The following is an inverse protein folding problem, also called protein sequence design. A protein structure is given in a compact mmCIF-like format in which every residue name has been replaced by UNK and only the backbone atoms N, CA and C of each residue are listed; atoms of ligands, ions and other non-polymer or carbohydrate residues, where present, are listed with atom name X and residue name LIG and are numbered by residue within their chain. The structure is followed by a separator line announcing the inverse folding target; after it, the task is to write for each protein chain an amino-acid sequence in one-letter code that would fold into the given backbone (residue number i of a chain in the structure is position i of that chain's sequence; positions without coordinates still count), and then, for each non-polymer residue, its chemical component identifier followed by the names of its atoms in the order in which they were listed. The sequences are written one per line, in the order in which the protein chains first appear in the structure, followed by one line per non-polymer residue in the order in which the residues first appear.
data_IF_861692513965
#
_entry.id   IF_861692513965
#
_cell.length_a   1.000
_cell.length_b   1.000
_cell.length_c   1.000
_cell.angle_alpha   90.00
_cell.angle_beta   90.00
_cell.angle_gamma   90.00
#
_symmetry.space_group_name_H-M   'P 1'
#
loop_
_entity.id
_entity.type
_entity.pdbx_description
1 polymer ?
#
# COMPACT_ATOMS: atom_id res chain seq x y z
N UNK A 1 -23.53 10.28 0.00
CA UNK A 1 -22.52 9.65 -1.02
C UNK A 1 -21.72 9.24 -0.10
N UNK A 2 -21.18 8.35 0.15
CA UNK A 2 -19.51 7.89 0.97
C UNK A 2 -18.61 8.09 -0.09
N UNK A 3 -17.29 8.76 0.40
CA UNK A 3 -15.98 9.30 -0.18
C UNK A 3 -14.94 7.74 -0.75
N UNK A 4 -14.69 7.85 -2.04
CA UNK A 4 -14.60 6.46 -2.41
C UNK A 4 -12.86 6.81 -2.43
N UNK A 5 -11.98 6.24 -1.41
CA UNK A 5 -10.79 6.56 -1.44
C UNK A 5 -9.73 4.74 -1.51
N UNK A 6 -8.30 4.88 -1.90
CA UNK A 6 -7.56 3.79 -2.43
C UNK A 6 -6.80 3.66 -0.93
N UNK A 7 -6.99 1.83 -1.08
CA UNK A 7 -5.59 2.01 0.14
C UNK A 7 -4.25 2.91 -0.05
N UNK A 8 -3.62 2.92 -1.36
CA UNK A 8 -2.54 3.86 -1.47
C UNK A 8 -2.71 5.54 -0.92
N UNK A 9 -4.07 5.83 -1.03
CA UNK A 9 -4.03 7.38 -1.01
C UNK A 9 -4.37 7.58 1.00
N UNK A 10 -5.25 6.07 1.72
CA UNK A 10 -5.01 5.96 2.94
C UNK A 10 -3.95 5.90 3.64
N UNK A 11 -2.67 5.32 3.18
CA UNK A 11 -1.86 4.97 3.77
C UNK A 11 -0.96 6.09 3.53
N UNK A 12 -0.95 6.68 2.36
CA UNK A 12 -0.38 7.95 1.69
C UNK A 12 -0.32 8.63 3.09
N UNK A 13 -1.74 9.20 3.56
CA UNK A 13 -1.96 9.90 3.91
C UNK A 13 -1.89 9.78 5.51
N UNK A 14 -1.98 8.38 6.23
CA UNK A 14 -1.66 7.72 7.69
C UNK A 14 -0.33 7.92 7.57
N UNK A 15 0.99 8.11 6.67
CA UNK A 15 2.38 8.28 7.52
C UNK A 15 2.51 9.73 7.66
N UNK A 16 1.43 11.00 6.94
CA UNK A 16 2.28 12.42 7.29
C UNK A 16 1.58 12.52 8.76
N UNK A 17 3.33 13.34 9.33
CA UNK A 17 3.07 13.75 10.49
C UNK A 17 2.37 15.09 10.66
N UNK A 18 2.63 15.81 9.56
CA UNK A 18 1.99 17.31 9.79
C UNK A 18 0.61 17.50 9.15
N UNK A 19 -0.36 18.32 9.68
CA UNK A 19 -2.09 18.49 9.51
C UNK A 19 -1.59 19.06 7.99
N UNK A 20 -1.06 20.36 7.52
CA UNK A 20 -1.02 20.99 5.90
C UNK A 20 -0.58 20.01 5.06
N UNK A 21 0.27 18.85 5.34
CA UNK A 21 0.63 17.91 4.77
C UNK A 21 -0.37 16.94 4.16
N UNK A 22 -0.88 16.31 5.34
CA UNK A 22 -2.27 16.01 5.18
C UNK A 22 -3.66 16.56 4.58
N UNK A 23 -3.77 18.30 4.76
CA UNK A 23 -4.67 18.65 3.95
C UNK A 23 -4.81 18.97 2.51
N UNK A 24 -3.03 19.13 2.16
CA UNK A 24 -2.31 18.91 0.62
C UNK A 24 -2.39 17.27 0.39
N UNK A 25 -2.68 16.67 0.65
CA UNK A 25 -3.34 15.39 0.50
C UNK A 25 -4.78 14.52 0.15
N UNK A 26 -5.15 15.85 0.87
CA UNK A 26 -6.64 15.26 0.55
C UNK A 26 -7.18 16.09 -0.43
N UNK A 27 -6.79 17.09 -1.04
CA UNK A 27 -7.20 18.45 -1.67
C UNK A 27 -6.43 17.82 -3.11
N UNK A 28 -5.28 16.88 -3.00
CA UNK A 28 -4.87 16.09 -4.59
C UNK A 28 -5.71 15.31 -4.38
N UNK A 29 -6.00 13.97 -3.64
CA UNK A 29 -7.22 13.07 -3.90
C UNK A 29 -8.50 13.54 -4.16
N UNK A 30 -9.33 14.89 -3.75
CA UNK A 30 -10.26 14.96 -4.11
C UNK A 30 -10.41 15.99 -5.51
N UNK A 31 -9.33 16.67 -6.06
CA UNK A 31 -9.39 17.09 -7.22
C UNK A 31 -8.59 16.64 -8.50
N UNK A 32 -7.69 15.48 -7.77
CA UNK A 32 -6.96 14.60 -8.79
C UNK A 32 -7.89 13.59 -9.88
N UNK A 33 -8.51 14.03 -10.86
CA UNK A 33 -8.89 12.69 -11.71
C UNK A 33 -7.96 11.66 -11.80
N UNK A 34 -8.51 10.75 -11.58
CA UNK A 34 -7.62 9.49 -11.55
C UNK A 34 -7.12 8.82 -13.27
N UNK A 35 -6.06 9.31 -13.64
CA UNK A 35 -5.63 8.86 -15.05
C UNK A 35 -4.79 7.84 -15.03
N UNK A 36 -4.51 6.58 -15.59
CA UNK A 36 -3.23 5.71 -15.91
C UNK A 36 -2.11 6.60 -16.25
N UNK A 37 -2.53 7.51 -17.20
CA UNK A 37 -1.03 8.24 -17.71
C UNK A 37 -0.36 9.13 -16.88
N UNK A 38 -1.40 9.77 -15.96
CA UNK A 38 -0.68 10.18 -14.56
C UNK A 38 -0.26 9.35 -13.62
N UNK A 39 -0.68 8.21 -13.31
CA UNK A 39 0.03 7.26 -12.05
C UNK A 39 1.34 6.79 -12.22
N UNK A 40 2.10 7.67 -11.79
CA UNK A 40 3.48 7.41 -11.75
C UNK A 40 3.92 5.85 -11.33
N UNK A 41 3.55 5.25 -10.98
CA UNK A 41 3.97 4.03 -10.75
C UNK A 41 3.66 3.03 -11.49
N UNK A 42 2.58 3.02 -12.03
CA UNK A 42 1.35 2.51 -12.72
C UNK A 42 2.67 1.15 -13.61
N UNK A 43 3.52 1.67 -14.24
CA UNK A 43 4.38 0.27 -15.16
C UNK A 43 5.17 -0.78 -14.10
N UNK A 44 5.50 0.40 -12.83
CA UNK A 44 6.27 -1.06 -12.36
C UNK A 44 5.27 -1.93 -11.68
N UNK A 45 4.36 -1.19 -11.12
CA UNK A 45 2.92 -1.72 -10.70
C UNK A 45 2.59 -2.85 -11.37
N UNK A 46 2.44 -2.97 -12.34
CA UNK A 46 2.03 -3.51 -13.64
C UNK A 46 2.98 -4.43 -13.46
N UNK A 47 4.08 -5.08 -13.86
CA UNK A 47 5.41 -5.72 -14.04
C UNK A 47 5.20 -6.41 -12.20
N UNK A 48 5.29 -5.75 -11.20
CA UNK A 48 5.44 -6.65 -10.24
C UNK A 48 3.58 -7.72 -10.19
N UNK A 49 2.80 -6.79 -10.56
CA UNK A 49 1.80 -7.57 -10.79
C UNK A 49 1.69 -9.04 -11.78
N UNK A 50 2.01 -9.10 -13.04
CA UNK A 50 2.21 -10.02 -13.78
C UNK A 50 3.30 -10.77 -13.30
N UNK A 51 4.34 -10.67 -12.40
CA UNK A 51 5.37 -11.71 -11.55
C UNK A 51 4.51 -12.52 -10.57
N UNK A 52 3.94 -11.84 -9.81
CA UNK A 52 3.34 -11.96 -8.58
C UNK A 52 2.07 -13.30 -9.01
N UNK A 53 1.36 -12.68 -10.52
CA UNK A 53 0.45 -14.11 -11.14
C UNK A 53 0.91 -15.00 -12.07
N UNK A 54 1.97 -14.93 -11.93
CA UNK A 54 3.47 -16.53 -12.63
C UNK A 54 3.01 -15.94 -14.16
N UNK A 55 2.94 -14.69 -14.73
CA UNK A 55 3.04 -14.41 -15.94
C UNK A 55 3.67 -13.33 -16.60
N UNK A 56 5.09 -13.60 -15.74
CA UNK A 56 6.41 -12.79 -15.99
C UNK A 56 7.13 -13.37 -14.77
N UNK A 57 8.91 -12.77 -15.24
CA UNK A 57 9.97 -13.52 -14.27
C UNK A 57 10.50 -11.79 -13.31
N UNK A 58 11.30 -12.75 -12.68
CA UNK A 58 11.76 -11.36 -12.29
C UNK A 58 12.89 -10.37 -12.65
N UNK A 59 13.38 -10.79 -13.92
CA UNK A 59 13.58 -10.00 -14.96
C UNK A 59 13.03 -9.22 -15.34
N UNK A 60 11.78 -9.27 -15.79
CA UNK A 60 10.96 -8.14 -16.63
C UNK A 60 10.74 -7.01 -15.70
N UNK A 61 10.50 -7.15 -13.92
CA UNK A 61 10.56 -6.26 -13.38
C UNK A 61 11.82 -4.94 -13.68
N UNK A 62 12.94 -5.47 -13.62
CA UNK A 62 13.75 -4.48 -13.77
C UNK A 62 13.60 -3.99 -15.31
N UNK A 63 13.58 -4.99 -15.67
CA UNK A 63 13.59 -4.21 -17.92
C UNK A 63 12.22 -3.25 -17.80
N UNK A 64 11.50 -3.39 -16.62
CA UNK A 64 10.16 -2.36 -16.70
C UNK A 64 10.53 -1.03 -16.23
N UNK A 65 11.46 -1.38 -15.24
CA UNK A 65 12.14 -0.28 -14.43
C UNK A 65 12.70 0.48 -15.51
N UNK A 66 14.20 0.13 -16.30
CA UNK A 66 15.26 0.44 -17.20
C UNK A 66 14.29 0.90 -18.23
N UNK A 67 13.19 0.90 -18.76
CA UNK A 67 12.45 0.64 -20.21
C UNK A 67 11.67 1.93 -19.87
N UNK A 68 11.27 2.62 -18.36
CA UNK A 68 10.69 3.75 -17.94
C UNK A 68 11.03 4.99 -18.41
N UNK A 69 9.78 6.08 -18.53
CA UNK A 69 10.49 7.51 -18.84
C UNK A 69 11.66 7.25 -17.59
N UNK A 70 12.74 8.86 -18.25
CA UNK A 70 13.96 9.32 -17.85
C UNK A 70 13.47 9.66 -16.27
N UNK A 71 12.41 10.65 -16.15
CA UNK A 71 12.11 11.26 -14.95
C UNK A 71 11.48 10.53 -14.01
N UNK A 72 11.27 9.17 -14.01
CA UNK A 72 10.64 7.82 -13.43
C UNK A 72 11.56 6.94 -13.10
N UNK A 73 12.93 6.87 -13.68
CA UNK A 73 13.47 6.19 -14.01
C UNK A 73 14.58 5.52 -13.26
N UNK A 74 15.05 6.22 -12.49
CA UNK A 74 15.95 6.14 -11.25
C UNK A 74 15.39 5.87 -10.28
N UNK A 75 14.27 5.96 -9.61
CA UNK A 75 12.83 5.43 -8.51
C UNK A 75 13.00 4.21 -8.67
N UNK A 76 12.34 3.56 -9.86
CA UNK A 76 11.88 2.45 -10.43
C UNK A 76 13.24 1.66 -10.38
N UNK A 77 14.19 1.82 -10.80
CA UNK A 77 15.19 0.94 -10.66
C UNK A 77 16.20 0.47 -8.98
N UNK A 78 15.49 1.82 -8.09
CA UNK A 78 15.44 1.52 -7.00
C UNK A 78 14.49 0.37 -6.46
N UNK A 79 13.07 1.26 -6.49
CA UNK A 79 12.31 0.51 -5.77
C UNK A 79 12.12 -1.53 -6.94
N UNK A 80 12.41 -1.37 -7.86
CA UNK A 80 12.27 -2.97 -8.52
C UNK A 80 13.59 -3.42 -7.98
N UNK A 81 14.73 -3.40 -7.90
CA UNK A 81 15.92 -3.80 -7.31
C UNK A 81 15.84 -3.92 -5.98
N UNK A 82 15.08 -3.48 -5.01
CA UNK A 82 14.60 -3.96 -3.41
C UNK A 82 13.64 -4.98 -3.44
N UNK A 83 12.36 -4.75 -4.33
CA UNK A 83 11.10 -5.83 -4.77
C UNK A 83 12.62 -7.17 -5.18
N UNK A 84 13.45 -7.46 -6.27
CA UNK A 84 13.87 -8.63 -6.67
C UNK A 84 14.49 -8.59 -5.57
N UNK A 85 15.45 -8.34 -4.83
CA UNK A 85 16.49 -8.82 -3.37
C UNK A 85 15.51 -9.27 -2.94
N UNK A 86 15.00 -8.89 -1.96
CA UNK A 86 13.84 -9.29 -1.21
C UNK A 86 13.38 -10.54 -1.69
N UNK A 87 12.65 -10.57 -3.18
CA UNK A 87 12.23 -12.28 -3.56
C UNK A 87 13.42 -13.54 -3.44
N UNK A 88 14.76 -12.58 -4.05
CA UNK A 88 15.52 -13.76 -4.23
C UNK A 88 16.07 -14.02 -2.88
N UNK A 89 16.35 -13.32 -1.58
CA UNK A 89 16.45 -13.52 -0.10
C UNK A 89 15.45 -14.70 0.17
N UNK A 90 14.57 -14.53 0.12
CA UNK A 90 13.41 -15.37 0.70
C UNK A 90 12.50 -16.68 -0.05
N UNK A 91 12.48 -17.66 0.75
CA UNK A 91 11.31 -18.55 -0.25
C UNK A 91 9.90 -17.49 0.02
N UNK A 92 9.56 -17.92 -1.51
CA UNK A 92 8.24 -16.83 -1.63
C UNK A 92 7.29 -17.47 -2.60
N UNK A 93 6.31 -17.76 -2.11
CA UNK A 93 5.14 -18.36 -3.23
C UNK A 93 3.92 -17.41 -3.24
N UNK A 94 3.02 -16.83 -4.41
CA UNK A 94 2.21 -16.07 -4.16
C UNK A 94 1.04 -16.91 -4.05
N UNK A 95 -0.19 -16.51 -3.33
CA UNK A 95 -1.50 -17.16 -3.66
C UNK A 95 -2.87 -15.83 -4.20
N UNK A 96 -3.64 -15.84 -4.72
CA UNK A 96 -4.69 -14.81 -4.98
C UNK A 96 -5.29 -13.96 -3.47
N UNK A 97 -5.55 -12.47 -3.52
CA UNK A 97 -6.38 -12.14 -2.24
C UNK A 97 -7.30 -11.58 -3.28
N UNK A 98 -8.51 -11.61 -2.56
CA UNK A 98 -10.02 -10.77 -3.18
C UNK A 98 -10.23 -9.58 -2.89
N UNK A 99 -10.58 -8.71 -3.55
CA UNK A 99 -11.43 -7.31 -3.06
C UNK A 99 -11.68 -7.19 -1.72
N UNK A 100 -10.74 -6.35 -1.26
CA UNK A 100 -11.68 -6.32 -0.17
C UNK A 100 -12.01 -4.02 0.47
N UNK A 101 -12.81 -3.94 0.87
CA UNK A 101 -13.76 -2.75 1.41
C UNK A 101 -13.53 -3.02 3.11
N UNK A 102 -13.50 -1.02 3.36
CA UNK A 102 -13.46 -0.98 4.56
C UNK A 102 -14.03 0.53 4.94
N UNK A 103 -14.84 0.95 5.85
CA UNK A 103 -16.38 1.72 5.81
C UNK A 103 -15.87 2.40 7.00
N UNK A 104 -15.54 3.97 7.17
CA UNK A 104 -15.58 4.79 8.31
C UNK A 104 -17.05 5.27 8.43
N UNK A 105 -18.53 5.73 9.24
CA UNK A 105 -19.36 6.02 9.14
C UNK A 105 -19.87 6.75 8.32
N UNK A 106 -20.53 6.06 7.14
CA UNK A 106 -20.83 5.85 5.88
C UNK A 106 -20.17 7.80 5.21
N UNK A 107 -19.25 8.09 5.95
CA UNK A 107 -18.36 8.65 4.95
C UNK A 107 -17.00 8.47 4.53
N UNK A 108 -16.41 7.96 4.72
CA UNK A 108 -15.37 7.57 3.82
C UNK A 108 -15.62 5.72 3.39
N UNK A 109 -15.20 4.96 2.21
CA UNK A 109 -14.88 3.89 1.61
C UNK A 109 -13.45 3.75 1.49
N UNK A 110 -12.84 3.11 1.75
CA UNK A 110 -11.55 2.80 1.11
C UNK A 110 -11.71 1.28 1.09
N UNK A 111 -11.17 1.17 -0.74
CA UNK A 111 -10.66 -0.57 -1.15
C UNK A 111 -9.45 -0.35 -0.72
N UNK A 112 -9.25 -1.05 -0.03
CA UNK A 112 -8.69 -2.30 1.01
C UNK A 112 -7.83 -3.26 0.02
N UNK A 113 -8.49 -3.50 -1.03
CA UNK A 113 -7.81 -4.79 -1.56
C UNK A 113 -6.18 -4.41 -1.58
N UNK A 114 -5.26 -5.69 -0.82
CA UNK A 114 -3.86 -5.77 -1.01
C UNK A 114 -3.70 -5.97 -2.25
N UNK A 115 -2.66 -6.11 -2.68
CA UNK A 115 -1.61 -6.61 -4.39
C UNK A 115 -1.93 -7.48 -4.38
N UNK A 116 -1.28 -8.88 -3.52
CA UNK A 116 -0.88 -9.95 -4.05
C UNK A 116 -1.08 -10.96 -2.26
N UNK A 117 -1.27 -11.92 -2.44
CA UNK A 117 -0.66 -12.42 -1.09
C UNK A 117 0.71 -13.34 -1.14
N UNK A 118 1.35 -13.30 -0.12
CA UNK A 118 2.68 -14.67 -0.08
C UNK A 118 2.45 -15.38 0.72
N UNK A 119 3.12 -16.42 0.57
CA UNK A 119 3.87 -16.99 2.21
C UNK A 119 5.08 -17.00 1.82
N UNK A 120 6.02 -16.62 2.64
CA UNK A 120 7.07 -16.00 2.86
C UNK A 120 7.86 -16.67 4.20
N UNK A 121 8.86 -17.75 4.04
CA UNK A 121 9.51 -18.46 4.65
C UNK A 121 8.38 -19.03 5.77
N UNK A 122 7.19 -19.71 5.53
CA UNK A 122 6.18 -20.25 5.96
C UNK A 122 5.27 -19.27 6.71
N UNK A 123 5.06 -18.15 5.86
CA UNK A 123 4.40 -17.72 6.90
C UNK A 123 3.57 -17.18 5.69
N UNK A 124 2.11 -16.90 6.09
CA UNK A 124 0.99 -16.20 4.85
C UNK A 124 0.99 -14.98 5.44
N UNK A 125 1.12 -14.01 4.65
CA UNK A 125 0.51 -12.60 4.51
C UNK A 125 0.28 -12.07 3.42
N UNK A 126 -1.26 -11.32 3.31
CA UNK A 126 -1.57 -10.34 2.11
C UNK A 126 -0.57 -8.90 2.02
N UNK A 127 -0.39 -8.22 1.09
CA UNK A 127 0.75 -7.67 0.93
C UNK A 127 0.19 -5.94 0.29
N UNK A 128 0.17 -5.11 0.45
CA UNK A 128 0.58 -3.79 0.01
C UNK A 128 2.02 -3.04 0.20
N UNK A 129 2.18 -3.28 -1.20
CA UNK A 129 3.95 -2.49 -1.52
C UNK A 129 3.89 -0.40 -1.55
N UNK A 130 4.67 0.00 -0.95
CA UNK A 130 5.23 0.49 -0.63
C UNK A 130 6.46 1.20 -1.11
N UNK A 131 5.85 2.23 -2.37
CA UNK A 131 7.07 2.51 -3.45
C UNK A 131 7.61 3.89 -2.94
N UNK A 132 8.76 4.40 -2.95
CA UNK A 132 9.70 5.45 -2.91
C UNK A 132 8.96 6.81 -3.52
N UNK A 133 8.85 7.70 -2.58
CA UNK A 133 8.66 8.97 -2.92
C UNK A 133 9.78 9.89 -3.06
N UNK A 134 9.41 11.55 -4.02
CA UNK A 134 10.16 11.99 -3.81
C UNK A 134 10.29 12.27 -3.08
N UNK A 135 10.19 12.86 -2.16
CA UNK A 135 10.58 13.50 -1.06
C UNK A 135 10.93 12.18 -0.08
N UNK A 136 12.72 11.86 0.49
CA UNK A 136 13.03 10.68 1.18
C UNK A 136 12.60 10.81 2.79
N UNK A 137 12.38 12.13 3.04
CA UNK A 137 12.50 12.64 4.53
C UNK A 137 11.76 11.45 5.83
N UNK A 138 10.54 11.50 4.40
CA UNK A 138 8.65 10.70 5.14
C UNK A 138 9.93 9.21 5.64
N UNK A 139 10.20 9.21 6.27
CA UNK A 139 10.35 7.46 7.08
C UNK A 139 9.76 6.97 7.25
N UNK A 140 9.43 5.67 6.60
CA UNK A 140 8.19 4.82 7.19
C UNK A 140 8.64 3.68 8.18
N UNK A 141 7.75 3.90 8.94
CA UNK A 141 7.91 2.87 10.64
C UNK A 141 6.91 1.98 10.87
N UNK A 142 7.23 0.68 11.15
CA UNK A 142 5.80 0.13 11.96
C UNK A 142 4.62 0.71 12.42
N UNK A 143 4.94 1.89 13.51
CA UNK A 143 4.32 3.00 14.33
C UNK A 143 3.41 3.55 13.22
N UNK A 144 3.77 4.02 11.95
CA UNK A 144 3.34 5.14 10.70
C UNK A 144 2.54 4.20 9.91
N UNK A 145 2.31 2.88 10.17
CA UNK A 145 1.70 1.72 9.02
C UNK A 145 0.65 1.38 10.43
N UNK A 146 0.89 1.15 11.31
CA UNK A 146 0.08 0.49 12.30
C UNK A 146 -1.68 0.80 12.08
N UNK A 147 -1.65 2.26 11.74
CA UNK A 147 -3.44 2.10 11.02
C UNK A 147 -3.97 1.21 9.93
N UNK A 148 -2.74 1.61 8.37
CA UNK A 148 -3.12 0.80 7.33
C UNK A 148 -2.66 -0.60 7.65
N UNK A 149 -2.23 -1.52 8.84
CA UNK A 149 -2.03 -2.68 8.62
C UNK A 149 -3.37 -2.86 9.33
N UNK A 150 -4.08 -2.43 10.08
CA UNK A 150 -5.35 -2.58 11.03
C UNK A 150 -6.01 -2.27 9.95
N UNK A 151 -6.67 -1.37 8.93
CA UNK A 151 -7.27 -1.36 8.13
C UNK A 151 -7.67 -2.76 7.39
N UNK A 152 -6.33 -2.91 6.74
CA UNK A 152 -6.13 -4.18 5.71
C UNK A 152 -6.49 -5.46 6.80
N UNK A 153 -6.76 -5.99 8.01
CA UNK A 153 -7.02 -6.84 9.04
C UNK A 153 -8.51 -6.74 9.51
N UNK A 154 -8.81 -5.19 9.38
CA UNK A 154 -10.75 -5.19 9.42
C UNK A 154 -11.31 -5.22 8.20
N UNK A 155 -11.08 -5.06 7.45
CA UNK A 155 -12.15 -5.17 6.44
C UNK A 155 -12.30 -6.30 6.31
N UNK A 156 -13.38 -6.10 5.19
CA UNK A 156 -14.28 -7.36 4.51
C UNK A 156 -13.58 -7.71 3.19
N UNK A 157 -13.32 -8.95 3.46
CA UNK A 157 -12.77 -9.75 2.34
C UNK A 157 -13.73 -11.02 1.39
N UNK A 158 -13.49 -10.50 -0.24
CA UNK A 158 -13.85 -11.86 -0.47
C UNK A 158 -14.18 -12.87 -0.70
N UNK A 159 -12.61 -12.96 -0.17
CA UNK A 159 -11.72 -14.54 -0.54
C UNK A 159 -11.11 -14.63 1.67
N UNK A 160 -11.65 -15.69 1.61
CA UNK A 160 -10.79 -16.12 3.07
C UNK A 160 -9.48 -16.08 2.83
N UNK A 161 -8.97 -15.35 3.97
CA UNK A 161 -7.64 -15.03 4.30
C UNK A 161 -7.12 -15.57 5.62
N UNK A 162 -7.59 -16.59 6.50
CA UNK A 162 -7.66 -17.12 7.81
C UNK A 162 -5.98 -17.75 7.65
N UNK A 163 -5.60 -16.89 8.81
CA UNK A 163 -3.97 -17.38 8.83
C UNK A 163 -2.63 -16.73 8.42
N UNK A 164 -3.38 -15.36 7.30
CA UNK A 164 -2.40 -14.49 6.74
C UNK A 164 -2.71 -13.10 7.61
N UNK A 165 -1.13 -12.78 7.60
CA UNK A 165 -1.51 -11.53 8.11
C UNK A 165 -1.18 -10.36 7.18
N UNK A 166 -1.32 -8.89 7.49
CA UNK A 166 -1.44 -7.97 6.79
C UNK A 166 0.06 -7.52 6.87
N UNK A 167 0.64 -7.24 5.70
CA UNK A 167 1.85 -6.54 5.99
C UNK A 167 2.15 -5.54 4.31
N UNK A 168 3.37 -4.31 4.86
CA UNK A 168 3.52 -3.95 3.94
C UNK A 168 4.80 -4.06 3.23
N UNK A 169 5.17 -4.46 1.87
CA UNK A 169 6.60 -4.18 1.67
C UNK A 169 6.90 -3.41 1.41
N UNK A 170 7.89 -2.14 2.10
CA UNK A 170 8.55 -0.92 2.05
C UNK A 170 9.59 -1.37 0.89
N UNK A 171 9.65 -0.64 0.02
CA UNK A 171 10.42 -1.07 -1.09
C UNK A 171 11.62 0.05 -1.47
N UNK A 172 11.41 1.39 -0.14
CA UNK A 172 12.27 2.76 0.35
C UNK A 172 13.76 1.36 0.70
N UNK A 173 13.25 0.63 1.10
CA UNK A 173 14.53 -0.46 1.93
C UNK A 173 14.36 -1.93 2.38
N UNK A 174 13.61 -1.91 1.31
CA UNK A 174 12.98 -3.74 1.30
C UNK A 174 12.67 -4.60 2.08
N UNK A 175 11.96 -3.54 3.43
CA UNK A 175 11.58 -4.83 4.51
C UNK A 175 9.97 -5.04 4.77
N UNK A 176 9.96 -5.86 4.75
CA UNK A 176 8.20 -6.09 5.37
C UNK A 176 7.57 -5.57 6.40
N UNK A 177 7.52 -4.70 6.60
CA UNK A 177 6.30 -4.05 7.43
C UNK A 177 5.06 -5.23 8.19
N UNK A 178 4.92 -5.44 9.45
CA UNK A 178 3.90 -6.43 9.81
C UNK A 178 3.57 -6.26 10.94
N UNK A 179 2.37 -6.47 11.78
CA UNK A 179 1.86 -6.67 13.14
C UNK A 179 1.51 -7.90 13.63
N UNK A 180 2.22 -8.76 13.90
CA UNK A 180 1.66 -9.91 14.16
C UNK A 180 0.70 -10.01 15.56
N UNK A 181 0.53 -8.91 16.57
CA UNK A 181 -0.16 -8.72 17.70
C UNK A 181 -1.98 -8.56 17.49
N UNK A 182 -2.21 -8.87 18.27
CA UNK A 182 -3.85 -9.24 18.04
C UNK A 182 -3.94 -7.69 18.05
N UNK A 183 -5.15 -7.71 17.43
CA UNK A 183 -5.87 -6.08 17.16
C UNK A 183 -6.15 -5.88 18.53
N UNK A 184 -6.30 -4.73 18.80
CA UNK A 184 -6.64 -3.79 20.61
C UNK A 184 -7.50 -3.12 20.51
N UNK A 185 -8.18 -2.13 21.42
CA UNK A 185 -8.69 -1.46 21.02
C UNK A 185 -8.08 0.15 20.82
N UNK A 186 -6.78 -0.19 21.16
CA UNK A 186 -5.71 1.21 20.80
C UNK A 186 -5.55 1.32 19.58
N UNK A 187 -5.52 0.14 18.40
CA UNK A 187 -4.81 -0.28 17.16
C UNK A 187 -6.44 0.29 16.57
N UNK A 188 -7.52 0.39 17.00
CA UNK A 188 -8.83 0.21 16.41
C UNK A 188 -8.98 1.54 16.72
N UNK A 189 -8.58 2.79 17.58
CA UNK A 189 -8.66 3.75 17.86
C UNK A 189 -8.33 4.28 16.77
N UNK A 190 -6.31 4.23 16.90
CA UNK A 190 -5.41 4.95 15.86
C UNK A 190 -6.17 4.56 14.86
N UNK A 191 -6.84 3.62 14.13
CA UNK A 191 -7.38 3.58 12.79
C UNK A 191 -8.10 4.20 12.60
N UNK A 192 -9.37 4.82 13.58
CA UNK A 192 -10.57 5.55 13.39
C UNK A 192 -10.14 7.24 13.53
N UNK A 193 -8.98 7.54 14.22
CA UNK A 193 -8.30 8.56 14.31
C UNK A 193 -8.11 9.35 12.90
N UNK A 194 -7.55 8.18 12.45
CA UNK A 194 -6.88 8.71 11.21
C UNK A 194 -8.07 8.70 9.85
N UNK A 195 -9.15 7.58 9.86
CA UNK A 195 -10.19 7.73 9.02
C UNK A 195 -11.35 9.09 9.69
N UNK A 196 -11.27 9.38 10.76
CA UNK A 196 -12.29 10.80 11.58
C UNK A 196 -11.85 12.03 10.65
N UNK A 197 -10.42 11.97 11.06
CA UNK A 197 -9.50 13.36 10.58
C UNK A 197 -9.34 13.34 8.58
N UNK A 198 -9.50 12.38 8.28
CA UNK A 198 -9.24 11.96 6.40
C UNK A 198 -10.97 12.78 6.25
N UNK A 199 -12.10 11.89 6.63
CA UNK A 199 -13.43 12.43 6.87
C UNK A 199 -13.32 14.10 6.56
N UNK A 200 -13.04 14.40 7.94
CA UNK A 200 -12.95 15.81 8.70
C UNK A 200 -12.33 16.73 7.19
N UNK A 201 -10.86 16.68 7.01
CA UNK A 201 -10.46 17.16 6.10
C UNK A 201 -11.15 17.19 5.23
N UNK A 202 -11.55 16.00 4.27
CA UNK A 202 -12.05 16.08 2.83
C UNK A 202 -13.47 16.81 3.00
N UNK A 203 -14.26 16.47 3.92
CA UNK A 203 -15.53 17.77 3.87
C UNK A 203 -15.32 19.55 3.87
N UNK A 204 -13.66 19.89 4.75
CA UNK A 204 -13.47 21.08 4.71
C UNK A 204 -12.69 21.86 3.11
N UNK A 205 -12.50 20.77 2.16
CA UNK A 205 -11.33 21.41 1.26
C UNK A 205 -12.61 20.94 -0.01
#
# INVERSE_FOLDING_TARGET
MSNKISLSQFLNFSVKVHTSAKINAVRHMKNDEYSIGQDYYFPLRTAIRRYTQGKDTLDSILDAAQNSKEDRRANFIKDATKFVNFMKKHDVQFFEVGNASWSYDNRINISASPKFGMICNGKRYFVKNFYRKQNPKDKITLTKMRPTLTLMRTATYQTDLAGANAAVLNLQNGKLLFDDKPINANKLLELQADAAQLADIWEMV
#
